data_IF_034275249131
#
_entry.id   IF_034275249131
#
_cell.length_a   1.000
_cell.length_b   1.000
_cell.length_c   1.000
_cell.angle_alpha   90.00
_cell.angle_beta   90.00
_cell.angle_gamma   90.00
#
_symmetry.space_group_name_H-M   'P 1'
#
loop_
_entity.id
_entity.type
_entity.pdbx_description
1 polymer ?
#
# COMPACT_ATOMS: atom_id res chain seq x y z
N UNK A 1 -4.05 -17.06 5.26
CA UNK A 1 -3.15 -17.32 4.88
C UNK A 1 -2.28 -16.10 5.31
N UNK A 2 -1.08 -15.73 6.47
CA UNK A 2 -0.21 -15.43 6.91
C UNK A 2 0.69 -15.15 5.75
N UNK A 3 1.63 -14.21 5.23
CA UNK A 3 2.90 -14.51 4.51
C UNK A 3 3.63 -14.20 5.50
N UNK A 4 4.89 -14.75 5.59
CA UNK A 4 5.74 -14.05 6.05
C UNK A 4 7.01 -12.54 5.97
N UNK A 5 8.18 -12.62 5.99
CA UNK A 5 8.80 -11.36 5.93
C UNK A 5 8.71 -11.51 4.20
N UNK A 6 9.34 -9.83 3.57
CA UNK A 6 9.73 -9.96 2.69
C UNK A 6 10.81 -10.63 2.00
N UNK A 7 11.57 -11.68 1.33
CA UNK A 7 12.95 -11.60 1.07
C UNK A 7 13.35 -11.18 -0.24
N UNK A 8 12.59 -10.47 -1.44
CA UNK A 8 13.11 -9.71 -2.46
C UNK A 8 12.09 -9.38 -2.89
N UNK A 9 11.97 -7.75 -3.81
CA UNK A 9 11.51 -7.82 -4.94
C UNK A 9 11.93 -7.55 -6.41
N UNK A 10 11.52 -7.41 -7.27
CA UNK A 10 12.06 -7.34 -8.84
C UNK A 10 11.67 -5.69 -8.24
N UNK A 11 12.65 -5.08 -9.39
CA UNK A 11 12.53 -3.64 -9.13
C UNK A 11 11.67 -3.49 -10.60
N UNK A 12 10.19 -2.81 -9.93
CA UNK A 12 9.01 -2.27 -10.72
C UNK A 12 9.31 -1.24 -11.62
N UNK A 13 9.14 -1.65 -12.87
CA UNK A 13 9.16 -0.98 -14.08
C UNK A 13 8.00 -1.26 -14.98
N UNK A 14 7.46 -0.51 -16.06
CA UNK A 14 6.96 -0.60 -16.99
C UNK A 14 7.46 -1.63 -17.93
N UNK A 15 7.80 -3.10 -17.58
CA UNK A 15 8.44 -3.55 -18.48
C UNK A 15 7.81 -5.26 -18.82
N UNK A 16 8.17 -5.88 -20.09
CA UNK A 16 7.56 -6.91 -19.94
C UNK A 16 8.66 -8.15 -19.21
N UNK A 17 9.42 -7.97 -18.41
CA UNK A 17 10.48 -8.77 -18.07
C UNK A 17 10.88 -7.99 -16.29
N UNK A 18 10.46 -9.09 -15.03
CA UNK A 18 10.46 -8.53 -13.95
C UNK A 18 12.03 -9.94 -13.00
N UNK A 19 12.81 -8.75 -13.36
CA UNK A 19 13.76 -10.03 -11.94
C UNK A 19 14.25 -9.61 -10.72
N UNK A 20 13.76 -10.32 -9.92
CA UNK A 20 14.96 -10.19 -8.89
C UNK A 20 16.61 -10.61 -9.04
N UNK A 21 17.38 -9.53 -9.02
CA UNK A 21 18.40 -9.88 -8.84
C UNK A 21 18.98 -11.00 -8.74
N UNK A 22 20.35 -11.82 -8.74
CA UNK A 22 20.95 -12.55 -7.89
C UNK A 22 20.29 -12.24 -6.18
N UNK A 23 19.66 -13.70 -6.19
CA UNK A 23 18.98 -13.79 -4.73
C UNK A 23 19.07 -15.51 -4.61
N UNK A 24 19.90 -15.86 -3.93
CA UNK A 24 20.04 -17.26 -3.29
C UNK A 24 18.83 -17.63 -2.22
N UNK A 25 17.75 -18.14 -2.43
CA UNK A 25 17.26 -18.95 -1.51
C UNK A 25 17.58 -20.14 -0.63
N UNK A 26 17.62 -20.20 0.60
CA UNK A 26 17.74 -21.01 1.62
C UNK A 26 16.69 -22.07 1.62
N UNK A 27 17.17 -22.96 2.16
CA UNK A 27 15.93 -24.34 2.29
C UNK A 27 16.74 -25.31 2.74
N UNK A 28 15.83 -26.40 3.47
CA UNK A 28 14.58 -26.81 2.73
C UNK A 28 13.67 -25.76 3.43
N UNK A 29 12.60 -24.42 2.51
CA UNK A 29 11.45 -23.71 2.92
C UNK A 29 10.58 -23.59 1.84
N UNK A 30 9.10 -23.04 2.25
CA UNK A 30 8.07 -22.67 1.88
C UNK A 30 8.80 -20.91 1.53
N UNK A 31 8.58 -20.42 -0.30
CA UNK A 31 8.72 -19.59 -0.44
C UNK A 31 7.04 -19.07 -1.16
N UNK A 32 6.56 -17.73 -1.16
CA UNK A 32 5.51 -16.93 -2.03
C UNK A 32 5.42 -16.55 -2.68
N UNK A 33 5.79 -16.92 -3.95
CA UNK A 33 6.24 -15.68 -5.61
C UNK A 33 4.80 -15.01 -5.42
N UNK A 34 4.42 -13.44 -5.74
CA UNK A 34 3.43 -12.72 -5.59
C UNK A 34 3.39 -12.32 -7.00
N UNK A 35 3.01 -11.93 -8.35
CA UNK A 35 2.80 -11.42 -9.50
C UNK A 35 2.09 -10.35 -8.88
N UNK A 36 1.85 -8.97 -9.04
CA UNK A 36 1.04 -7.64 -8.74
C UNK A 36 0.89 -6.79 -9.52
N UNK A 37 -0.14 -6.08 -10.31
CA UNK A 37 -0.36 -5.53 -11.34
C UNK A 37 -1.38 -4.22 -10.37
N UNK A 38 -0.82 -3.33 -9.77
CA UNK A 38 -1.58 -2.42 -9.18
C UNK A 38 -2.80 -1.64 -10.02
N UNK A 39 -2.37 -1.72 -11.41
CA UNK A 39 -3.38 -0.72 -12.59
C UNK A 39 -4.99 -1.58 -12.16
N UNK A 40 -4.32 -3.04 -12.35
CA UNK A 40 -5.42 -4.28 -12.32
C UNK A 40 -5.88 -4.30 -11.08
N UNK A 41 -6.11 -4.20 -10.18
CA UNK A 41 -5.92 -4.87 -8.46
C UNK A 41 -7.46 -4.79 -8.65
N UNK A 42 -8.76 -3.73 -9.47
CA UNK A 42 -10.27 -3.55 -9.47
C UNK A 42 -10.24 -4.92 -10.35
N UNK A 43 -10.09 -5.10 -11.36
CA UNK A 43 -9.72 -5.99 -12.55
C UNK A 43 -9.69 -8.00 -12.59
N UNK A 44 -10.08 -8.07 -12.24
CA UNK A 44 -9.71 -9.60 -12.24
C UNK A 44 -8.68 -10.02 -13.69
N UNK A 45 -8.34 -9.36 -14.71
CA UNK A 45 -7.52 -9.52 -15.26
C UNK A 45 -6.27 -10.59 -15.05
N UNK A 46 -5.94 -12.13 -15.04
CA UNK A 46 -5.14 -12.68 -14.58
C UNK A 46 -3.64 -12.44 -15.61
N UNK A 47 -2.64 -12.12 -14.40
CA UNK A 47 -1.72 -11.64 -15.28
C UNK A 47 -0.96 -12.97 -15.10
N UNK A 48 -0.83 -13.21 -17.17
CA UNK A 48 0.07 -14.11 -17.70
C UNK A 48 0.99 -14.06 -17.29
N UNK A 49 2.22 -15.03 -16.06
CA UNK A 49 3.30 -14.88 -15.82
C UNK A 49 3.64 -16.37 -15.93
N UNK A 50 5.22 -16.11 -16.15
CA UNK A 50 6.14 -17.31 -16.57
C UNK A 50 7.13 -16.99 -15.50
N UNK A 51 7.27 -17.95 -14.38
CA UNK A 51 8.30 -17.62 -13.19
C UNK A 51 9.39 -18.89 -14.00
N UNK A 52 10.56 -18.38 -13.51
CA UNK A 52 11.72 -18.89 -14.50
C UNK A 52 12.36 -18.61 -12.75
N UNK A 53 13.03 -20.26 -12.43
CA UNK A 53 13.70 -20.35 -11.22
C UNK A 53 15.04 -21.34 -11.57
N UNK A 54 15.97 -21.20 -11.01
CA UNK A 54 17.20 -21.43 -11.21
C UNK A 54 17.60 -22.54 -9.97
N UNK A 55 17.46 -23.73 -9.44
CA UNK A 55 17.49 -24.28 -8.44
C UNK A 55 18.70 -25.86 -8.67
N UNK A 56 19.55 -26.03 -7.90
CA UNK A 56 20.60 -27.31 -8.17
C UNK A 56 19.62 -28.26 -7.21
N UNK A 57 18.69 -27.90 -6.53
CA UNK A 57 17.74 -28.99 -5.51
C UNK A 57 16.68 -29.00 -6.26
N UNK A 58 15.61 -30.17 -6.25
CA UNK A 58 14.62 -30.77 -6.34
C UNK A 58 13.39 -29.46 -5.87
N UNK A 59 12.29 -28.92 -6.91
CA UNK A 59 11.94 -27.70 -6.65
C UNK A 59 10.17 -28.13 -6.52
N UNK A 60 9.47 -27.87 -5.98
CA UNK A 60 8.07 -28.24 -6.12
C UNK A 60 7.08 -26.69 -6.34
N UNK A 61 6.51 -26.40 -7.48
CA UNK A 61 5.63 -25.24 -7.59
C UNK A 61 4.15 -25.44 -7.44
N UNK A 62 3.19 -24.96 -7.09
CA UNK A 62 2.10 -24.75 -6.89
C UNK A 62 1.49 -23.62 -7.29
N UNK A 63 0.71 -23.21 -8.02
CA UNK A 63 -0.15 -22.35 -8.50
C UNK A 63 -1.36 -22.03 -7.49
N UNK A 64 -1.01 -20.61 -6.62
CA UNK A 64 -2.35 -20.19 -5.34
C UNK A 64 -2.76 -19.33 -6.05
N UNK A 65 -4.31 -18.97 -6.01
CA UNK A 65 -5.54 -17.73 -6.02
C UNK A 65 -4.86 -17.13 -4.05
N UNK A 66 -4.31 -16.27 -4.65
CA UNK A 66 -4.32 -15.37 -3.10
C UNK A 66 -5.77 -14.38 -3.04
N UNK A 67 -5.92 -14.18 -1.77
CA UNK A 67 -6.57 -13.27 -1.25
C UNK A 67 -6.74 -11.63 -1.15
N UNK A 68 -7.26 -10.56 -1.30
CA UNK A 68 -6.68 -9.16 -1.07
C UNK A 68 -6.05 -9.22 -0.04
N UNK A 69 -6.16 -9.51 1.13
CA UNK A 69 -5.57 -9.38 1.91
C UNK A 69 -3.81 -9.76 2.21
N UNK A 70 -3.58 -11.01 1.10
CA UNK A 70 -2.14 -11.45 1.33
C UNK A 70 -1.25 -10.35 0.56
N UNK A 71 -2.21 -9.93 -0.58
CA UNK A 71 -1.51 -8.62 -1.44
C UNK A 71 -1.15 -7.04 -0.69
N UNK A 72 -2.02 -7.34 0.50
CA UNK A 72 -1.85 -6.18 0.77
C UNK A 72 -0.91 -5.67 2.55
N UNK A 73 -1.38 -6.95 2.96
CA UNK A 73 -0.17 -7.89 3.88
C UNK A 73 1.19 -7.58 3.21
N UNK A 74 1.43 -8.03 2.21
CA UNK A 74 2.89 -8.34 1.06
C UNK A 74 3.55 -6.56 1.29
N UNK A 75 2.33 -5.61 0.76
CA UNK A 75 3.02 -4.20 0.52
C UNK A 75 3.03 -3.42 1.90
N UNK A 76 2.23 -3.79 3.44
CA UNK A 76 3.01 -3.93 4.12
C UNK A 76 4.72 -4.31 4.92
N UNK A 77 4.63 -5.27 4.42
CA UNK A 77 6.35 -6.31 4.41
C UNK A 77 7.12 -5.09 3.64
N UNK A 78 6.79 -4.79 2.41
CA UNK A 78 8.04 -3.97 2.06
C UNK A 78 7.93 -2.52 2.16
N UNK A 79 7.25 -1.98 3.05
CA UNK A 79 6.76 -0.68 3.98
C UNK A 79 7.91 -0.98 5.08
N UNK A 80 7.90 -1.89 5.90
CA UNK A 80 8.16 -2.14 7.09
C UNK A 80 9.69 -2.43 6.49
N UNK A 81 9.94 -3.21 5.51
CA UNK A 81 11.22 -3.79 5.42
C UNK A 81 11.90 -2.95 4.56
N UNK A 82 11.52 -1.63 3.38
CA UNK A 82 12.03 -1.21 2.54
C UNK A 82 11.92 0.36 2.98
N UNK A 83 10.64 0.92 3.44
CA UNK A 83 10.44 1.68 4.04
C UNK A 83 10.88 3.24 4.50
N UNK A 84 11.49 4.15 3.71
CA UNK A 84 12.22 5.07 4.09
C UNK A 84 11.52 6.12 4.83
N UNK A 85 11.93 6.50 6.47
CA UNK A 85 11.23 7.07 7.35
C UNK A 85 11.00 8.62 7.19
N UNK A 86 9.53 9.11 7.22
CA UNK A 86 9.28 10.45 7.06
C UNK A 86 9.34 11.45 8.31
N UNK A 87 9.33 12.33 8.87
CA UNK A 87 8.94 13.24 9.65
C UNK A 87 7.20 12.88 9.81
N UNK A 88 6.81 13.08 11.28
CA UNK A 88 6.01 12.29 11.65
C UNK A 88 5.50 13.07 12.84
N UNK A 89 4.28 13.13 13.46
CA UNK A 89 3.96 13.28 14.95
C UNK A 89 4.48 12.44 16.00
N UNK A 90 4.81 12.73 17.21
CA UNK A 90 5.02 11.77 18.21
C UNK A 90 4.21 10.60 18.40
N UNK A 91 4.57 9.37 18.44
CA UNK A 91 3.85 8.37 18.85
C UNK A 91 3.49 7.68 17.53
N UNK A 92 4.05 8.74 16.60
CA UNK A 92 3.29 7.63 14.99
C UNK A 92 4.67 7.42 14.06
N UNK A 93 4.33 6.58 13.22
CA UNK A 93 5.35 6.33 12.23
C UNK A 93 4.94 6.51 10.66
N UNK A 94 5.81 7.61 9.98
CA UNK A 94 5.28 7.47 8.83
C UNK A 94 6.38 6.74 7.91
N UNK A 95 6.02 5.72 6.66
CA UNK A 95 6.80 5.31 6.03
C UNK A 95 6.57 5.59 4.61
N UNK A 96 7.60 5.44 3.32
CA UNK A 96 7.00 5.50 2.02
C UNK A 96 8.62 4.45 1.10
N UNK A 97 7.69 4.02 0.29
CA UNK A 97 8.63 3.07 -0.69
C UNK A 97 8.29 4.16 -2.17
N UNK A 98 9.49 4.80 -2.74
CA UNK A 98 9.40 4.92 -4.19
C UNK A 98 10.57 4.53 -4.75
N UNK A 99 11.60 4.21 -4.33
CA UNK A 99 12.77 3.51 -4.96
C UNK A 99 12.40 1.99 -5.35
N UNK A 100 13.13 2.56 -6.77
CA UNK A 100 12.99 1.31 -7.71
C UNK A 100 11.53 0.57 -8.09
N UNK A 101 10.38 1.50 -7.02
CA UNK A 101 9.17 0.73 -7.42
C UNK A 101 8.42 1.32 -8.51
N UNK A 102 8.56 2.35 -9.32
CA UNK A 102 7.70 2.61 -10.49
C UNK A 102 6.65 3.41 -9.87
N UNK A 103 6.72 4.05 -9.42
CA UNK A 103 5.19 4.82 -8.23
C UNK A 103 5.34 5.12 -7.21
N UNK A 104 4.75 5.14 -5.77
CA UNK A 104 4.88 5.37 -4.39
C UNK A 104 4.07 4.75 -3.59
N UNK A 105 4.34 3.78 -2.27
CA UNK A 105 3.26 3.49 -1.14
C UNK A 105 3.64 4.27 0.11
N UNK A 106 2.54 4.79 1.02
CA UNK A 106 2.82 5.64 1.62
C UNK A 106 1.96 4.70 3.09
N UNK A 107 2.57 4.79 4.05
CA UNK A 107 2.16 4.03 5.13
C UNK A 107 2.32 4.72 6.69
N UNK A 108 1.47 4.91 7.28
CA UNK A 108 1.71 5.52 8.75
C UNK A 108 0.85 4.25 9.70
N UNK A 109 1.59 4.58 10.77
CA UNK A 109 1.24 3.19 11.89
C UNK A 109 1.30 4.40 13.49
N UNK A 110 -0.14 3.89 13.64
CA UNK A 110 -0.40 4.95 14.82
C UNK A 110 0.26 4.17 16.20
N UNK A 111 1.08 4.42 17.08
CA UNK A 111 1.56 3.66 18.40
C UNK A 111 1.17 4.13 19.69
N UNK A 112 -0.07 5.21 19.47
CA UNK A 112 -1.18 5.56 20.45
C UNK A 112 -1.61 4.73 21.15
N UNK A 113 -2.38 4.21 22.17
CA UNK A 113 -2.68 2.80 22.71
C UNK A 113 -4.17 3.18 22.89
N UNK A 114 -4.66 4.88 22.76
CA UNK A 114 -5.62 5.48 23.16
C UNK A 114 -6.51 6.27 22.59
N UNK A 115 -5.33 6.91 21.28
CA UNK A 115 -6.04 7.88 20.71
C UNK A 115 -5.87 7.19 18.98
N UNK A 116 -7.52 7.70 18.29
CA UNK A 116 -7.67 7.50 16.90
C UNK A 116 -6.51 8.88 16.07
N UNK A 117 -5.70 8.04 15.20
CA UNK A 117 -4.82 9.41 14.32
C UNK A 117 -5.72 9.82 13.13
N UNK A 118 -6.14 10.74 12.93
CA UNK A 118 -6.88 11.33 11.60
C UNK A 118 -5.34 11.75 10.85
N UNK A 119 -5.69 11.46 9.64
CA UNK A 119 -4.57 11.63 8.45
C UNK A 119 -5.19 12.01 7.46
N UNK A 120 -4.88 13.60 7.23
CA UNK A 120 -4.85 13.96 5.49
C UNK A 120 -3.95 13.59 4.83
N UNK A 121 -4.11 12.87 3.96
CA UNK A 121 -2.97 12.85 2.76
C UNK A 121 -3.33 13.38 1.67
N UNK A 122 -2.47 14.61 0.96
CA UNK A 122 -2.42 14.99 -0.57
C UNK A 122 -1.55 14.93 -1.26
N UNK A 123 -1.69 14.19 -2.58
CA UNK A 123 -1.21 13.78 -3.47
C UNK A 123 -0.74 14.42 -4.54
N UNK A 124 -1.42 15.84 -4.87
CA UNK A 124 -2.31 16.43 -5.96
C UNK A 124 -1.28 17.04 -7.04
N UNK A 125 -0.43 17.48 -6.28
CA UNK A 125 1.24 17.46 -6.78
C UNK A 125 1.79 16.53 -7.76
N UNK A 126 1.14 15.60 -7.39
CA UNK A 126 1.58 14.43 -8.15
C UNK A 126 1.12 14.16 -10.03
N UNK A 127 2.03 14.36 -10.50
CA UNK A 127 1.77 13.98 -12.16
C UNK A 127 1.79 12.69 -12.86
N UNK A 128 1.21 12.29 -13.87
CA UNK A 128 1.68 11.51 -14.54
C UNK A 128 1.29 9.81 -14.10
N UNK A 129 0.01 9.87 -12.89
CA UNK A 129 -0.04 8.89 -11.48
C UNK A 129 -1.10 8.12 -11.64
N UNK A 130 -1.45 7.02 -11.43
CA UNK A 130 -2.75 6.68 -11.25
C UNK A 130 -2.51 6.37 -9.50
N UNK A 131 -3.85 6.15 -8.92
CA UNK A 131 -3.89 6.24 -7.25
C UNK A 131 -4.98 5.28 -7.67
N UNK A 132 -4.56 4.23 -6.14
CA UNK A 132 -5.84 2.49 -6.19
C UNK A 132 -6.67 3.77 -5.25
N UNK A 133 -7.14 5.03 -4.70
CA UNK A 133 -7.58 5.64 -3.98
C UNK A 133 -8.82 6.13 -4.87
N UNK A 134 -8.49 6.10 -6.16
CA UNK A 134 -9.43 6.86 -7.28
C UNK A 134 -9.57 8.55 -7.32
N UNK A 135 -8.54 8.52 -6.27
CA UNK A 135 -8.30 10.19 -5.51
C UNK A 135 -6.95 10.35 -5.60
N UNK A 136 -6.24 11.49 -5.79
CA UNK A 136 -4.69 11.97 -5.22
C UNK A 136 -4.83 12.56 -3.90
N UNK A 137 -6.16 12.76 -3.49
CA UNK A 137 -6.29 13.19 -1.77
C UNK A 137 -7.20 12.06 -0.48
N UNK A 138 -6.54 11.69 0.38
CA UNK A 138 -8.05 11.21 0.99
C UNK A 138 -7.24 11.65 2.62
N UNK A 139 -8.67 11.58 3.26
CA UNK A 139 -8.69 11.61 5.00
C UNK A 139 -9.04 9.97 5.42
N UNK A 140 -8.07 9.99 6.69
CA UNK A 140 -8.69 8.34 6.85
C UNK A 140 -7.89 8.40 8.57
N UNK A 141 -8.90 7.88 9.07
CA UNK A 141 -8.90 7.49 10.70
C UNK A 141 -8.09 5.93 10.76
N UNK A 142 -6.57 6.22 11.63
CA UNK A 142 -6.00 5.12 11.70
C UNK A 142 -6.49 4.81 13.53
N UNK A 143 -6.83 3.46 13.51
CA UNK A 143 -7.47 3.16 15.42
C UNK A 143 -6.38 3.01 16.06
N UNK A 144 -6.08 2.57 17.71
CA UNK A 144 -5.10 2.98 18.71
C UNK A 144 -4.35 1.11 18.30
N UNK A 145 -2.84 1.53 17.98
CA UNK A 145 -2.14 0.33 17.67
C UNK A 145 -2.34 -0.79 16.17
N UNK A 146 -3.15 0.75 15.30
CA UNK A 146 -2.75 0.12 13.86
C UNK A 146 -2.15 0.76 12.94
N UNK A 147 -1.95 0.45 11.60
CA UNK A 147 -1.25 0.34 10.66
C UNK A 147 -2.08 0.71 9.53
N UNK A 148 -1.97 1.81 8.83
CA UNK A 148 -2.76 1.66 7.06
C UNK A 148 -1.87 2.48 5.94
N UNK A 149 -2.25 1.99 4.90
CA UNK A 149 -1.64 2.21 3.73
C UNK A 149 -2.13 3.32 3.09
N UNK A 150 -2.16 4.45 3.28
CA UNK A 150 -2.59 5.21 2.64
C UNK A 150 -2.86 5.87 1.40
N UNK A 151 -1.74 5.79 0.66
CA UNK A 151 -1.89 5.71 -0.50
C UNK A 151 -1.13 4.86 -1.52
N UNK A 152 -1.49 4.15 -2.60
CA UNK A 152 -0.28 3.67 -3.97
C UNK A 152 -0.87 4.23 -4.73
N UNK A 153 0.28 4.62 -5.47
CA UNK A 153 0.26 5.34 -6.96
C UNK A 153 1.47 4.78 -8.09
N UNK A 154 0.98 4.42 -8.87
CA UNK A 154 1.40 3.88 -10.06
C UNK A 154 1.84 5.00 -10.68
N UNK A 155 3.05 4.46 -11.59
CA UNK A 155 3.62 5.72 -12.90
C UNK A 155 2.47 4.57 -13.86
N UNK A 156 1.66 6.25 -14.39
CA UNK A 156 1.01 5.71 -15.86
C UNK A 156 1.24 5.77 -17.22
N UNK A 157 1.30 6.39 -17.50
CA UNK A 157 2.50 6.85 -18.91
C UNK A 157 3.90 6.91 -19.02
N UNK A 158 4.31 5.63 -19.22
CA UNK A 158 5.16 5.42 -19.69
C UNK A 158 6.42 6.10 -20.81
N UNK A 159 6.11 6.81 -21.26
CA UNK A 159 6.38 7.58 -22.12
C UNK A 159 7.07 8.61 -22.03
N UNK A 160 5.70 9.08 -20.33
CA UNK A 160 6.98 10.81 -19.72
C UNK A 160 6.96 10.15 -18.53
N UNK A 161 7.55 11.51 -18.62
CA UNK A 161 8.36 11.69 -16.80
C UNK A 161 7.02 11.81 -15.72
N UNK A 162 6.84 10.71 -14.31
CA UNK A 162 6.39 11.41 -13.68
C UNK A 162 6.89 11.80 -12.35
N UNK A 163 6.19 12.92 -11.53
CA UNK A 163 6.38 13.16 -10.53
C UNK A 163 5.95 13.05 -8.96
N UNK A 164 6.10 12.47 -8.07
CA UNK A 164 5.87 11.88 -6.94
C UNK A 164 5.93 13.24 -5.51
N UNK A 165 4.80 14.03 -5.43
CA UNK A 165 4.54 14.48 -4.08
C UNK A 165 3.59 13.84 -3.35
N UNK A 166 4.11 14.20 -1.90
CA UNK A 166 2.80 13.99 -0.83
C UNK A 166 3.38 14.51 0.44
N UNK A 167 1.79 14.94 0.56
CA UNK A 167 2.17 15.99 1.58
C UNK A 167 0.95 15.32 2.97
N UNK A 168 1.58 15.37 4.24
CA UNK A 168 0.77 14.95 5.77
C UNK A 168 0.27 15.61 6.46
N UNK A 169 -0.86 15.64 6.58
CA UNK A 169 -0.95 16.11 8.17
C UNK A 169 -2.15 15.38 9.16
N UNK A 170 -1.55 15.40 9.86
CA UNK A 170 -1.39 14.22 11.66
C UNK A 170 -2.31 15.25 12.64
N UNK A 171 -3.41 14.52 13.16
CA UNK A 171 -3.92 14.62 14.07
C UNK A 171 -4.44 14.02 15.04
N UNK A 172 -4.16 14.15 16.43
CA UNK A 172 -4.83 13.09 17.37
C UNK A 172 -5.74 13.15 17.94
N UNK A 173 -7.08 12.34 17.75
CA UNK A 173 -8.47 12.27 18.12
C UNK A 173 -8.86 11.42 19.04
N UNK A 174 -9.29 11.81 20.09
CA UNK A 174 -10.71 11.38 21.15
C UNK A 174 -11.71 9.92 20.68
N UNK A 175 -11.96 10.12 19.26
CA UNK A 175 -13.07 10.22 18.57
C UNK A 175 -12.31 9.20 17.33
N UNK A 176 -13.43 8.45 17.19
CA UNK A 176 -13.30 7.46 15.43
C UNK A 176 -13.78 8.52 14.34
N UNK A 177 -14.96 9.69 14.63
CA UNK A 177 -15.27 10.42 13.20
C UNK A 177 -14.78 11.65 12.86
N UNK A 178 -14.70 11.42 11.61
CA UNK A 178 -13.34 12.45 10.76
C UNK A 178 -14.23 14.13 11.44
N UNK A 179 -15.07 14.38 11.65
CA UNK A 179 -15.76 15.64 12.03
C UNK A 179 -15.60 16.46 10.91
N UNK A 180 -14.95 17.70 11.82
CA UNK A 180 -14.70 18.76 11.11
C UNK A 180 -13.35 18.79 9.55
N UNK A 181 -12.86 17.33 9.61
CA UNK A 181 -11.81 17.30 8.62
C UNK A 181 -13.16 16.32 7.56
N UNK A 182 -13.62 16.31 7.42
CA UNK A 182 -14.88 16.36 5.99
C UNK A 182 -14.42 17.12 5.37
N UNK A 183 -14.47 18.43 5.72
CA UNK A 183 -14.38 19.60 5.05
C UNK A 183 -12.74 19.66 3.92
N UNK A 184 -11.92 18.89 4.48
CA UNK A 184 -11.42 18.68 3.60
C UNK A 184 -11.36 17.88 2.09
N UNK A 185 -12.55 16.81 2.27
CA UNK A 185 -13.00 16.12 1.39
C UNK A 185 -13.59 17.12 0.16
N UNK A 186 -12.85 17.20 -1.49
CA UNK A 186 -13.58 17.84 -2.35
C UNK A 186 -15.44 17.23 -2.31
N UNK A 187 -17.06 17.65 -2.60
CA UNK A 187 -17.57 17.41 -3.09
C UNK A 187 -18.70 16.28 -1.74
N UNK A 188 -18.34 16.04 -0.72
CA UNK A 188 -19.63 15.06 -0.29
C UNK A 188 -20.27 16.14 0.95
N UNK A 189 -21.30 16.67 0.42
CA UNK A 189 -21.62 17.21 1.51
C UNK A 189 -23.00 16.36 2.24
N UNK A 190 -22.57 14.98 2.35
CA UNK A 190 -23.68 14.75 3.21
C UNK A 190 -23.02 13.11 3.69
N UNK A 191 -21.91 12.79 3.99
CA UNK A 191 -21.52 11.96 4.66
C UNK A 191 -21.67 11.44 6.41
N UNK A 192 -21.92 10.00 6.67
CA UNK A 192 -22.57 9.82 7.65
C UNK A 192 -20.84 10.01 8.88
N UNK A 193 -21.25 10.67 10.31
CA UNK A 193 -20.37 11.05 11.17
C UNK A 193 -19.55 9.88 11.74
N UNK A 194 -19.82 8.94 11.18
CA UNK A 194 -19.20 7.30 11.47
C UNK A 194 -18.29 6.93 10.24
N UNK A 195 -17.91 7.99 9.80
CA UNK A 195 -16.91 8.05 8.25
C UNK A 195 -15.75 7.98 8.30
N UNK A 196 -14.88 6.50 8.16
CA UNK A 196 -13.18 6.66 8.86
C UNK A 196 -12.88 6.99 7.86
N UNK A 197 -13.06 6.69 6.60
CA UNK A 197 -11.86 7.15 5.23
C UNK A 197 -12.80 8.13 4.21
N UNK A 198 -12.48 8.58 3.56
CA UNK A 198 -12.71 9.23 2.38
C UNK A 198 -11.75 9.51 1.25
N UNK A 199 -11.61 9.01 -0.02
CA UNK A 199 -13.08 8.75 -0.82
C UNK A 199 -13.35 7.08 -0.23
N UNK A 200 -14.83 7.10 -0.32
CA UNK A 200 -15.80 5.73 -0.38
C UNK A 200 -14.54 4.82 -1.04
N UNK A 201 -14.35 3.67 -0.58
CA UNK A 201 -13.62 2.92 -1.55
C UNK A 201 -15.08 1.83 -1.85
N UNK A 202 -15.68 1.33 -3.07
CA UNK A 202 -16.46 0.25 -3.59
C UNK A 202 -15.59 -1.09 -3.48
N UNK A 203 -14.55 -0.82 -4.51
CA UNK A 203 -13.77 -2.36 -4.95
C UNK A 203 -13.31 -2.56 -3.25
N UNK A 204 -13.88 -4.26 -3.17
CA UNK A 204 -13.24 -5.21 -2.07
C UNK A 204 -11.84 -5.27 -1.90
N UNK A 205 -11.03 -5.54 -3.02
CA UNK A 205 -9.73 -5.56 -3.20
C UNK A 205 -8.85 -4.53 -2.99
N UNK A 206 -9.64 -3.01 -3.14
CA UNK A 206 -9.12 -1.97 -2.97
C UNK A 206 -9.30 -2.19 -1.19
N UNK A 207 -10.21 -1.53 -0.66
CA UNK A 207 -10.61 -1.80 0.85
C UNK A 207 -9.80 -2.70 1.38
N UNK A 208 -9.73 -3.86 0.87
CA UNK A 208 -8.65 -4.77 1.47
C UNK A 208 -7.05 -4.17 2.10
N UNK A 209 -6.39 -3.70 0.67
CA UNK A 209 -5.69 -3.01 0.80
C UNK A 209 -5.20 -1.84 1.73
N UNK A 210 -6.61 -0.47 1.79
CA UNK A 210 -6.63 0.21 2.61
C UNK A 210 -7.05 0.00 3.69
N UNK A 211 -7.33 -0.52 4.18
CA UNK A 211 -8.00 -1.65 5.62
C UNK A 211 -6.75 -1.37 6.89
N UNK A 212 -6.89 -0.51 7.72
CA UNK A 212 -6.23 -0.15 8.52
C UNK A 212 -5.91 -1.74 9.48
N UNK A 213 -4.77 -1.96 10.08
CA UNK A 213 -3.98 -3.65 10.80
C UNK A 213 -3.62 -3.53 11.97
N UNK A 214 -3.57 -4.23 12.36
CA UNK A 214 -3.17 -4.14 14.22
C UNK A 214 -1.60 -3.82 14.04
N UNK A 215 -0.78 -3.45 14.61
CA UNK A 215 1.08 -3.20 14.94
C UNK A 215 0.99 -4.38 15.85
N UNK A 216 1.82 -5.54 15.36
CA UNK A 216 1.94 -6.63 16.43
C UNK A 216 3.46 -6.89 16.99
#
# INVERSE_FOLDING_TARGET
>A
MQIGELIVRSFRRSIAFASTKDVFLNGPALYTVLAISFSNMSDPISIQTVVALHSAKMVMMEAYCFSSSVIAHSMIEMCLKEGQKAPCLDGTVTRYVSKDFGGHILMVENHHHRHFLHVYCDCSQSANVLSTRASLTSVDVIPPMHRQILMLLTHFETTQMYTIHHNLKQRLASSRGLHDWLSLAPSELSLPLSTDHIPLIKDPCVISLHKPRRIG
#
